data_IF_834343981644
#
_entry.id   IF_834343981644
#
_cell.length_a   1.000
_cell.length_b   1.000
_cell.length_c   1.000
_cell.angle_alpha   90.00
_cell.angle_beta   90.00
_cell.angle_gamma   90.00
#
_symmetry.space_group_name_H-M   'P 1'
#
loop_
_entity.id
_entity.type
_entity.pdbx_description
1 polymer ?
#
# COMPACT_ATOMS: atom_id res chain seq x y z
N UNK A 1 -10.41 -27.09 13.49
CA UNK A 1 -10.58 -24.98 13.35
C UNK A 1 -9.83 -25.08 12.21
N UNK A 2 -9.89 -25.22 10.92
CA UNK A 2 -8.37 -25.05 9.89
C UNK A 2 -9.07 -23.93 9.35
N UNK A 3 -7.79 -22.78 9.38
CA UNK A 3 -7.75 -21.35 8.94
C UNK A 3 -7.81 -21.10 7.16
N UNK A 4 -9.37 -20.90 6.77
CA UNK A 4 -9.41 -20.72 5.57
C UNK A 4 -8.85 -19.45 4.95
N UNK A 5 -7.11 -19.88 4.66
CA UNK A 5 -6.24 -19.28 4.38
C UNK A 5 -7.01 -19.72 2.43
N UNK A 6 -7.51 -18.64 2.25
CA UNK A 6 -7.74 -18.70 0.48
C UNK A 6 -6.21 -18.42 -0.10
N UNK A 7 -6.02 -19.53 -0.84
CA UNK A 7 -5.18 -19.56 -1.77
C UNK A 7 -5.36 -19.42 -2.99
N UNK A 8 -4.79 -17.57 -2.89
CA UNK A 8 -4.90 -16.76 -3.79
C UNK A 8 -3.08 -17.19 -4.47
N UNK A 9 -2.98 -17.89 -5.60
CA UNK A 9 -1.89 -17.88 -5.61
C UNK A 9 -1.68 -17.08 -6.72
N UNK A 10 -1.18 -15.78 -5.95
CA UNK A 10 -0.32 -14.89 -7.00
C UNK A 10 0.42 -14.62 -7.79
N UNK A 11 0.90 -15.86 -8.20
CA UNK A 11 1.45 -15.90 -9.80
C UNK A 11 0.46 -16.28 -11.12
N UNK A 12 -0.24 -16.14 -10.57
CA UNK A 12 -2.03 -16.64 -11.85
C UNK A 12 -2.34 -15.25 -12.19
N UNK A 13 -2.00 -14.42 -11.54
CA UNK A 13 -2.87 -12.54 -12.35
C UNK A 13 -1.31 -12.56 -13.07
N UNK A 14 -1.49 -11.62 -14.22
CA UNK A 14 -0.32 -11.24 -15.26
C UNK A 14 -0.26 -9.84 -14.28
N UNK A 15 1.26 -9.83 -13.52
CA UNK A 15 1.53 -9.34 -12.78
C UNK A 15 1.70 -7.57 -13.73
N UNK A 16 1.91 -7.56 -14.22
CA UNK A 16 1.85 -6.37 -15.55
C UNK A 16 0.68 -5.35 -15.63
N UNK A 17 -0.42 -6.46 -15.96
CA UNK A 17 -1.49 -5.78 -16.51
C UNK A 17 -2.94 -5.69 -15.40
N UNK A 18 -2.45 -6.00 -14.16
CA UNK A 18 -3.05 -6.10 -12.83
C UNK A 18 -2.08 -5.34 -11.86
N UNK A 19 -1.37 -5.08 -11.49
CA UNK A 19 -0.04 -4.29 -10.67
C UNK A 19 -1.14 -3.72 -9.47
N UNK A 20 -1.87 -2.57 -10.40
CA UNK A 20 -2.95 -1.88 -9.21
C UNK A 20 -3.35 -2.52 -8.68
N UNK A 21 -4.03 -3.49 -8.94
CA UNK A 21 -5.41 -4.20 -8.25
C UNK A 21 -4.68 -5.32 -6.97
N UNK A 22 -3.22 -5.84 -7.38
CA UNK A 22 -2.77 -6.11 -6.84
C UNK A 22 -1.58 -5.32 -5.39
N UNK A 23 -1.73 -4.44 -5.94
CA UNK A 23 -0.84 -3.30 -4.73
C UNK A 23 -2.32 -2.62 -3.79
N UNK A 24 -3.45 -2.49 -4.83
CA UNK A 24 -4.59 -2.07 -3.89
C UNK A 24 -4.86 -3.40 -2.46
N UNK A 25 -5.18 -4.29 -3.36
CA UNK A 25 -5.59 -5.30 -2.51
C UNK A 25 -4.72 -5.70 -1.10
N UNK A 26 -3.22 -5.63 -1.29
CA UNK A 26 -2.09 -5.76 -0.44
C UNK A 26 -2.23 -5.10 0.14
N UNK A 27 -2.44 -3.65 0.20
CA UNK A 27 -2.28 -2.46 1.04
C UNK A 27 -3.07 -2.02 1.67
N UNK A 28 -4.83 -2.99 1.29
CA UNK A 28 -6.09 -3.49 2.01
C UNK A 28 -6.15 -4.09 3.26
N UNK A 29 -6.01 -5.31 2.75
CA UNK A 29 -5.99 -6.21 3.40
C UNK A 29 -4.98 -7.11 4.14
N UNK A 30 -3.59 -6.65 3.53
CA UNK A 30 -2.27 -7.58 3.33
C UNK A 30 -1.50 -7.52 5.02
N UNK A 31 -1.43 -8.71 5.40
CA UNK A 31 -0.08 -8.88 6.61
C UNK A 31 0.84 -8.29 6.25
N UNK A 32 1.93 -8.60 6.75
CA UNK A 32 3.49 -8.39 6.71
C UNK A 32 4.23 -9.25 6.03
N UNK A 33 3.54 -10.21 5.73
CA UNK A 33 4.30 -10.95 4.76
C UNK A 33 4.28 -11.16 3.52
N UNK A 34 2.74 -11.07 3.15
CA UNK A 34 2.36 -9.97 1.55
C UNK A 34 2.96 -8.97 1.56
N UNK A 35 2.97 -7.97 2.42
CA UNK A 35 3.68 -6.38 2.54
C UNK A 35 5.07 -6.69 2.07
N UNK A 36 6.09 -7.48 2.53
CA UNK A 36 7.33 -7.52 2.34
C UNK A 36 7.52 -8.36 0.54
N UNK A 37 6.62 -8.99 0.57
CA UNK A 37 6.55 -9.26 -1.07
C UNK A 37 6.06 -8.91 -1.55
N UNK A 38 5.22 -7.89 -1.71
CA UNK A 38 5.28 -6.45 -2.35
C UNK A 38 6.39 -5.38 -2.88
N UNK A 39 7.01 -4.95 -1.71
CA UNK A 39 8.02 -4.38 -1.90
C UNK A 39 8.79 -5.24 -2.37
N UNK A 40 9.69 -6.56 -2.35
CA UNK A 40 10.37 -7.42 -2.69
C UNK A 40 9.86 -7.42 -4.49
N UNK A 41 8.64 -7.19 -4.80
CA UNK A 41 8.41 -7.47 -6.15
C UNK A 41 8.30 -6.85 -7.38
N UNK A 42 7.48 -5.34 -6.72
CA UNK A 42 7.45 -4.11 -7.52
C UNK A 42 8.42 -3.09 -6.87
N UNK A 43 9.03 -2.84 -5.82
CA UNK A 43 9.95 -2.44 -5.35
C UNK A 43 8.95 -1.26 -4.45
N UNK A 44 9.92 -0.53 -3.52
CA UNK A 44 9.17 0.91 -3.06
C UNK A 44 8.63 1.47 -3.43
N UNK A 45 9.46 1.95 -4.88
CA UNK A 45 9.32 3.73 -5.44
C UNK A 45 8.30 3.12 -6.14
N UNK A 46 7.71 2.03 -7.11
CA UNK A 46 6.42 2.09 -7.53
C UNK A 46 5.09 1.85 -6.64
N UNK A 47 5.34 1.06 -5.71
CA UNK A 47 4.40 1.45 -4.61
C UNK A 47 4.23 2.34 -4.20
N UNK A 48 5.20 3.68 -3.68
CA UNK A 48 4.94 4.54 -3.64
C UNK A 48 3.96 5.69 -4.20
N UNK A 49 4.63 5.79 -5.71
CA UNK A 49 3.78 6.17 -7.06
C UNK A 49 2.54 5.31 -6.94
N UNK A 50 2.29 4.40 -6.87
CA UNK A 50 0.79 3.73 -6.99
C UNK A 50 -0.03 4.53 -5.58
N UNK A 51 0.49 4.50 -4.42
CA UNK A 51 -0.31 5.24 -3.50
C UNK A 51 -0.31 7.14 -3.79
N UNK A 52 0.76 7.27 -4.39
CA UNK A 52 0.42 8.54 -4.86
C UNK A 52 -0.48 9.26 -5.89
N UNK A 53 -0.19 8.10 -7.08
CA UNK A 53 -1.44 8.77 -8.70
C UNK A 53 -2.87 7.97 -7.62
N UNK A 54 -2.83 6.90 -7.67
CA UNK A 54 -4.48 6.36 -7.22
C UNK A 54 -5.05 5.66 -5.70
N UNK A 55 -3.70 5.83 -4.80
CA UNK A 55 -4.12 5.15 -3.58
C UNK A 55 -5.18 6.51 -2.59
N UNK A 56 -5.39 8.21 -3.21
CA UNK A 56 -6.60 8.58 -2.87
C UNK A 56 -8.30 8.48 -3.13
N UNK A 57 -7.81 8.01 -4.25
CA UNK A 57 -9.53 7.64 -5.09
C UNK A 57 -9.31 5.98 -4.76
N UNK A 58 -8.53 4.84 -4.33
CA UNK A 58 -8.94 3.74 -4.41
C UNK A 58 -8.75 2.96 -3.20
N UNK A 59 -8.39 3.88 -2.05
CA UNK A 59 -8.69 3.09 -0.64
C UNK A 59 -8.89 4.40 0.33
N UNK A 60 -9.34 4.10 1.42
CA UNK A 60 -10.23 4.58 2.03
C UNK A 60 -9.03 5.80 3.00
N UNK A 61 -9.90 6.97 3.56
CA UNK A 61 -8.76 8.12 3.97
C UNK A 61 -7.94 7.71 5.01
N UNK A 62 -8.79 6.54 5.86
CA UNK A 62 -7.42 6.19 6.84
C UNK A 62 -6.22 5.42 6.65
N UNK A 63 -6.55 4.80 5.51
CA UNK A 63 -5.28 3.79 5.50
C UNK A 63 -4.72 4.25 4.21
N UNK A 64 -5.14 5.54 3.45
CA UNK A 64 -4.16 6.13 2.82
C UNK A 64 -3.40 7.56 3.34
N UNK A 65 -3.66 7.61 4.66
CA UNK A 65 -3.13 8.57 5.59
C UNK A 65 -2.02 7.71 5.77
N UNK A 66 -1.97 6.28 6.54
CA UNK A 66 -1.23 5.47 6.52
C UNK A 66 0.11 5.37 6.19
N UNK A 67 -0.93 4.98 5.02
CA UNK A 67 0.76 4.82 4.01
C UNK A 67 0.94 5.41 3.41
N UNK A 68 0.87 7.11 3.48
CA UNK A 68 1.47 8.09 3.19
C UNK A 68 2.52 8.52 4.53
N UNK A 69 2.01 8.41 5.66
CA UNK A 69 3.39 8.27 6.85
C UNK A 69 4.05 7.33 6.56
N UNK A 70 3.95 6.08 5.75
CA UNK A 70 4.77 5.10 5.82
C UNK A 70 5.57 5.00 5.12
N UNK A 71 5.06 5.71 4.02
CA UNK A 71 5.91 5.64 2.26
C UNK A 71 6.63 7.47 2.67
N UNK A 72 6.54 7.86 3.35
CA UNK A 72 6.74 9.32 3.41
C UNK A 72 6.38 10.39 1.98
N UNK A 73 5.41 9.76 1.61
CA UNK A 73 4.21 10.43 0.18
C UNK A 73 3.57 11.59 1.13
N UNK A 74 3.41 12.88 0.32
CA UNK A 74 2.92 14.06 0.28
C UNK A 74 1.66 13.74 0.24
N UNK A 75 0.83 13.67 1.34
CA UNK A 75 -0.76 13.87 1.25
C UNK A 75 -0.85 14.53 -0.11
N UNK A 76 -2.22 14.42 -0.05
CA UNK A 76 -2.95 15.81 -1.21
C UNK A 76 -3.46 16.42 -0.81
N UNK A 77 -4.15 16.55 0.86
CA UNK A 77 -4.47 17.06 1.61
C UNK A 77 -3.48 18.18 2.34
N UNK A 78 -2.29 17.60 2.63
CA UNK A 78 -1.49 17.95 3.59
C UNK A 78 -0.76 19.08 3.17
N UNK A 79 -1.57 19.91 3.38
CA UNK A 79 -0.74 21.34 4.33
C UNK A 79 -0.28 21.11 5.73
N UNK A 80 0.05 20.14 5.96
CA UNK A 80 0.69 20.01 7.35
C UNK A 80 2.39 20.49 6.96
N UNK A 81 2.26 21.51 6.89
CA UNK A 81 3.41 21.60 7.42
C UNK A 81 4.17 21.77 8.04
N UNK A 82 5.03 20.96 8.63
CA UNK A 82 6.34 21.06 9.93
C UNK A 82 5.19 21.29 11.46
N UNK A 83 4.43 20.53 12.21
CA UNK A 83 4.86 20.32 13.36
C UNK A 83 5.14 18.60 13.83
N UNK A 84 6.71 18.91 13.93
CA UNK A 84 7.08 17.90 14.34
C UNK A 84 6.54 17.82 15.67
N UNK A 85 5.86 16.35 16.15
CA UNK A 85 4.65 15.89 16.68
C UNK A 85 5.38 14.60 17.80
N UNK A 86 6.48 14.09 17.47
CA UNK A 86 7.36 13.22 18.00
C UNK A 86 9.09 13.76 18.45
N UNK A 87 8.88 14.16 20.07
CA UNK A 87 10.09 14.56 20.27
C UNK A 87 10.57 13.53 21.19
N UNK A 88 11.70 11.96 20.73
CA UNK A 88 12.26 11.30 21.76
C UNK A 88 12.81 10.64 20.65
#
# INVERSE_FOLDING_TARGET
MAPCFQEYDLGLIDPEQHADLVIERVLFHGDRRELQWLFRRYGRGAVTEWVRRSGAQRLSRRRYNLWCVLLDVPTRRSRFSGRQIWPY
#
